data_IF_833482404321
#
_entry.id   IF_833482404321
#
_cell.length_a   1.000
_cell.length_b   1.000
_cell.length_c   1.000
_cell.angle_alpha   90.00
_cell.angle_beta   90.00
_cell.angle_gamma   90.00
#
_symmetry.space_group_name_H-M   'P 1'
#
loop_
_entity.id
_entity.type
_entity.pdbx_description
1 polymer ?
#
# COMPACT_ATOMS: atom_id res chain seq x y z
N UNK A 1 -23.27 -3.24 -16.01
CA UNK A 1 -23.67 -4.25 -15.82
C UNK A 1 -23.43 -4.77 -14.37
N UNK A 2 -22.30 -4.38 -13.56
CA UNK A 2 -21.98 -5.14 -12.22
C UNK A 2 -22.93 -4.00 -11.24
N UNK A 3 -23.20 -3.15 -11.25
CA UNK A 3 -23.83 -1.73 -10.92
C UNK A 3 -25.29 -2.49 -10.23
N UNK A 4 -25.47 -2.57 -8.82
CA UNK A 4 -26.50 -3.29 -8.06
C UNK A 4 -27.19 -4.51 -7.61
N UNK A 5 -26.07 -5.36 -7.66
CA UNK A 5 -26.07 -6.77 -7.73
C UNK A 5 -26.49 -6.88 -6.45
N UNK A 6 -27.65 -7.42 -5.20
CA UNK A 6 -27.54 -7.84 -4.52
C UNK A 6 -26.64 -8.34 -3.88
N UNK A 7 -26.02 -9.33 -3.76
CA UNK A 7 -24.83 -10.12 -3.08
C UNK A 7 -23.79 -9.10 -2.76
N UNK A 8 -23.08 -8.47 -3.67
CA UNK A 8 -22.26 -7.15 -3.17
C UNK A 8 -22.77 -5.68 -2.88
N UNK A 9 -24.03 -5.55 -2.85
CA UNK A 9 -25.12 -4.90 -1.96
C UNK A 9 -25.02 -5.10 -0.73
N UNK A 10 -25.20 -6.28 -0.69
CA UNK A 10 -25.59 -7.11 1.07
C UNK A 10 -23.97 -6.53 1.75
N UNK A 11 -22.51 -7.42 1.38
CA UNK A 11 -21.13 -6.95 1.52
C UNK A 11 -20.81 -5.56 1.25
N UNK A 12 -21.70 -4.68 0.82
CA UNK A 12 -20.74 -3.60 1.18
C UNK A 12 -21.33 -3.15 2.22
N UNK A 13 -23.03 -3.22 2.58
CA UNK A 13 -23.67 -3.20 3.82
C UNK A 13 -22.63 -3.45 5.13
N UNK A 14 -22.30 -4.50 5.08
CA UNK A 14 -21.74 -5.41 5.94
C UNK A 14 -20.39 -5.08 6.24
N UNK A 15 -19.87 -4.56 5.32
CA UNK A 15 -18.39 -3.88 5.91
C UNK A 15 -18.20 -2.76 5.99
N UNK A 16 -19.30 -2.21 6.29
CA UNK A 16 -19.67 -0.51 6.40
C UNK A 16 -20.36 -0.71 8.18
N UNK A 17 -20.59 -1.65 8.27
CA UNK A 17 -21.13 -1.91 9.82
C UNK A 17 -19.59 -2.68 10.33
N UNK A 18 -19.11 -3.37 9.69
CA UNK A 18 -17.70 -3.72 10.57
C UNK A 18 -16.89 -2.42 10.35
N UNK A 19 -16.78 -1.88 9.47
CA UNK A 19 -16.31 -0.29 10.00
C UNK A 19 -16.64 0.47 11.13
N UNK A 20 -17.88 0.20 11.61
CA UNK A 20 -17.94 1.41 12.82
C UNK A 20 -18.08 0.71 14.32
N UNK A 21 -17.79 -0.77 13.93
CA UNK A 21 -18.15 -1.84 15.24
C UNK A 21 -16.66 -1.85 15.27
N UNK A 22 -15.92 -1.98 14.73
CA UNK A 22 -14.07 -2.20 15.03
C UNK A 22 -13.38 -0.79 14.86
N UNK A 23 -14.10 0.29 14.51
CA UNK A 23 -13.40 1.40 14.37
C UNK A 23 -12.12 2.02 13.65
N UNK A 24 -12.83 1.05 12.28
CA UNK A 24 -11.81 0.84 11.51
C UNK A 24 -10.74 2.17 10.58
N UNK A 25 -11.77 3.26 10.82
CA UNK A 25 -11.49 4.22 10.25
C UNK A 25 -10.70 5.43 10.87
N UNK A 26 -11.09 5.33 12.23
CA UNK A 26 -9.93 6.13 13.54
C UNK A 26 -8.87 5.51 13.82
N UNK A 27 -8.62 3.73 13.47
CA UNK A 27 -7.71 2.88 13.66
C UNK A 27 -6.70 3.18 12.11
N UNK A 28 -7.11 3.68 11.23
CA UNK A 28 -6.45 4.42 10.01
C UNK A 28 -5.67 5.50 9.88
N UNK A 29 -6.20 6.39 10.94
CA UNK A 29 -5.53 7.79 10.98
C UNK A 29 -4.65 7.74 12.46
N UNK A 30 -4.85 6.98 13.28
CA UNK A 30 -3.94 6.98 14.48
C UNK A 30 -2.86 6.09 14.27
N UNK A 31 -2.81 5.01 12.58
CA UNK A 31 -1.54 4.43 12.19
C UNK A 31 -1.38 5.38 11.33
N UNK A 32 -1.76 6.35 11.01
CA UNK A 32 -0.76 7.03 9.39
C UNK A 32 0.34 7.42 9.63
N UNK A 33 0.58 8.27 10.99
CA UNK A 33 1.96 8.61 11.08
C UNK A 33 3.01 7.99 11.40
N UNK A 34 2.43 6.32 11.98
CA UNK A 34 3.32 5.50 12.02
C UNK A 34 3.81 5.03 10.37
N UNK A 35 3.01 4.72 9.72
CA UNK A 35 2.78 4.31 8.47
C UNK A 35 3.78 5.48 7.39
N UNK A 36 3.39 6.88 7.67
CA UNK A 36 4.36 7.68 7.64
C UNK A 36 5.96 7.47 7.84
N UNK A 37 6.22 7.44 8.92
CA UNK A 37 7.48 7.42 9.17
C UNK A 37 8.01 6.11 8.57
N UNK A 38 7.94 4.99 8.52
CA UNK A 38 8.56 3.65 8.14
C UNK A 38 8.18 3.73 6.59
N UNK A 39 7.66 4.59 5.98
CA UNK A 39 7.80 4.89 4.21
C UNK A 39 9.25 5.73 4.45
N UNK A 40 9.30 6.93 5.05
CA UNK A 40 10.11 8.17 4.37
C UNK A 40 11.10 7.44 5.68
N UNK A 41 11.43 6.79 6.09
CA UNK A 41 12.71 6.15 6.57
C UNK A 41 13.59 5.30 5.61
N UNK A 42 12.87 5.14 4.41
CA UNK A 42 13.37 4.58 2.80
C UNK A 42 14.16 6.02 2.20
N UNK A 43 13.82 7.26 2.53
CA UNK A 43 14.70 8.14 1.96
C UNK A 43 16.35 8.20 2.16
N UNK A 44 16.91 8.23 1.20
CA UNK A 44 18.22 8.02 0.85
C UNK A 44 18.79 6.73 0.64
N UNK A 45 17.75 5.59 0.43
CA UNK A 45 18.41 4.07 -0.41
C UNK A 45 18.46 4.46 -1.84
N UNK A 46 19.48 3.62 -2.24
CA UNK A 46 19.91 3.81 -3.29
C UNK A 46 18.50 3.81 -4.55
N UNK A 47 18.75 4.23 -5.56
CA UNK A 47 17.66 4.48 -6.28
C UNK A 47 16.45 4.76 -6.04
N UNK A 48 16.50 5.24 -4.88
CA UNK A 48 14.45 5.99 -4.30
C UNK A 48 14.85 7.14 -4.62
N UNK A 49 13.67 7.98 -5.54
CA UNK A 49 14.00 9.22 -5.95
C UNK A 49 12.78 9.86 -5.09
N UNK A 50 11.75 9.55 -4.62
CA UNK A 50 10.37 10.54 -4.17
C UNK A 50 10.04 9.62 -3.21
N UNK A 51 9.54 9.76 -1.94
CA UNK A 51 8.31 8.76 -1.30
C UNK A 51 7.28 9.90 -1.14
N UNK A 52 5.78 9.29 -1.20
CA UNK A 52 5.19 10.19 -0.99
C UNK A 52 3.70 9.48 -0.35
N UNK A 53 3.24 9.61 0.52
CA UNK A 53 1.68 9.06 0.98
C UNK A 53 0.57 10.33 1.75
N UNK A 54 -0.17 9.59 1.52
CA UNK A 54 -2.00 10.03 2.44
C UNK A 54 -2.59 8.98 3.08
N UNK A 55 -2.39 9.33 4.48
CA UNK A 55 -2.92 8.45 5.27
C UNK A 55 -2.28 7.13 4.98
N UNK A 56 -2.93 5.53 4.94
CA UNK A 56 -2.26 4.74 4.77
C UNK A 56 -1.53 4.22 3.64
N UNK A 57 -2.35 5.50 2.16
CA UNK A 57 -1.46 4.84 0.80
C UNK A 57 -0.67 5.64 0.66
N UNK A 58 0.64 4.60 0.43
CA UNK A 58 2.17 5.44 -0.08
C UNK A 58 2.85 4.95 -1.46
N UNK A 59 3.34 6.33 -1.82
CA UNK A 59 4.22 5.08 -3.02
C UNK A 59 5.73 5.70 -2.86
N UNK A 60 6.41 4.72 -3.35
CA UNK A 60 8.04 4.99 -3.42
C UNK A 60 8.51 4.93 -4.83
N UNK A 61 9.30 5.86 -5.27
CA UNK A 61 9.22 6.01 -6.61
C UNK A 61 11.28 5.57 -7.07
N UNK A 62 10.95 5.11 -7.85
CA UNK A 62 12.15 4.16 -8.15
C UNK A 62 13.11 5.03 -9.42
N UNK A 63 14.42 5.41 -9.41
CA UNK A 63 15.13 5.56 -10.29
C UNK A 63 14.93 4.41 -11.68
N UNK A 64 14.37 4.89 -12.95
CA UNK A 64 14.49 4.22 -14.25
C UNK A 64 15.69 4.00 -14.32
N UNK A 65 15.83 1.89 -15.13
CA UNK A 65 16.96 1.73 -15.64
C UNK A 65 17.13 2.37 -16.95
N UNK A 66 18.27 2.98 -17.23
CA UNK A 66 18.22 3.51 -18.81
C UNK A 66 18.43 2.30 -19.69
N UNK A 67 17.37 2.82 -20.63
CA UNK A 67 16.99 1.75 -21.92
C UNK A 67 15.92 0.30 -21.22
N UNK A 68 15.63 0.25 -20.02
CA UNK A 68 14.99 -0.48 -19.38
C UNK A 68 13.76 0.18 -18.54
N UNK A 69 12.58 0.81 -18.67
CA UNK A 69 11.87 1.75 -17.59
C UNK A 69 11.37 0.04 -17.10
N UNK A 70 10.49 0.61 -16.11
CA UNK A 70 9.93 -0.39 -15.38
C UNK A 70 10.31 -1.37 -14.61
N UNK A 71 11.40 -2.10 -14.98
CA UNK A 71 12.38 -3.25 -14.62
C UNK A 71 12.75 -3.49 -13.01
N UNK A 72 13.20 -1.86 -13.09
CA UNK A 72 13.84 -1.95 -11.30
C UNK A 72 12.36 -2.14 -10.23
N UNK A 73 11.55 -1.51 -10.95
CA UNK A 73 10.11 -1.58 -9.50
C UNK A 73 9.35 -3.41 -10.00
N UNK A 74 9.49 -3.67 -11.30
CA UNK A 74 8.77 -5.20 -11.40
C UNK A 74 9.98 -6.07 -10.78
N UNK A 75 11.05 -5.74 -10.82
CA UNK A 75 12.10 -6.51 -9.68
C UNK A 75 12.21 -6.51 -8.55
N UNK A 76 11.38 -5.28 -7.92
CA UNK A 76 11.46 -5.42 -6.51
C UNK A 76 10.03 -6.29 -6.12
N UNK A 77 8.52 -5.68 -6.99
CA UNK A 77 7.74 -6.85 -7.07
C UNK A 77 7.87 -8.11 -7.19
N UNK A 78 8.75 -8.83 -7.84
CA UNK A 78 8.97 -10.23 -7.92
C UNK A 78 9.78 -10.56 -6.44
N UNK A 79 10.69 -9.91 -5.90
CA UNK A 79 11.30 -10.07 -4.53
C UNK A 79 10.56 -9.97 -3.43
N UNK A 80 9.47 -8.76 -3.26
CA UNK A 80 8.56 -9.11 -2.49
C UNK A 80 7.76 -10.22 -2.36
N UNK A 81 7.34 -10.43 -3.38
CA UNK A 81 6.10 -11.81 -3.28
C UNK A 81 6.91 -13.04 -2.92
N UNK A 82 8.27 -12.79 -3.37
CA UNK A 82 9.07 -14.02 -2.86
C UNK A 82 9.50 -14.58 -1.71
N UNK A 83 9.00 -13.34 -0.66
CA UNK A 83 9.59 -13.11 0.39
C UNK A 83 7.92 -13.08 1.24
N UNK A 84 6.19 -13.23 0.22
CA UNK A 84 5.43 -13.21 1.11
C UNK A 84 4.76 -12.15 1.29
N UNK A 85 5.23 -10.62 0.57
CA UNK A 85 4.72 -9.33 0.53
C UNK A 85 3.99 -9.07 -1.00
N UNK A 86 2.52 -9.23 -1.17
CA UNK A 86 2.21 -8.92 -2.11
C UNK A 86 2.42 -7.10 -2.68
N UNK A 87 2.57 -6.71 -3.46
CA UNK A 87 2.89 -5.56 -3.89
C UNK A 87 2.25 -5.23 -4.72
N UNK A 88 2.19 -3.53 -5.38
CA UNK A 88 1.48 -3.17 -6.43
C UNK A 88 2.51 -2.52 -7.36
N UNK A 89 2.98 -2.42 -8.33
CA UNK A 89 3.75 -1.45 -9.46
C UNK A 89 3.45 -0.87 -10.52
N UNK A 90 3.65 0.46 -10.51
CA UNK A 90 2.92 1.15 -11.99
C UNK A 90 4.20 2.25 -12.44
N UNK A 91 4.38 1.42 -13.64
CA UNK A 91 5.85 2.33 -13.98
C UNK A 91 7.08 1.90 -13.20
N UNK A 92 7.53 2.81 -12.61
CA UNK A 92 8.93 2.68 -11.96
C UNK A 92 8.55 2.70 -10.12
N UNK A 93 6.83 2.71 -10.60
CA UNK A 93 6.91 3.34 -8.86
C UNK A 93 6.11 2.01 -8.25
N UNK A 94 6.65 1.61 -7.04
CA UNK A 94 5.94 0.56 -5.91
C UNK A 94 5.10 1.59 -5.27
N UNK A 95 3.23 0.92 -5.47
CA UNK A 95 1.91 1.78 -4.99
C UNK A 95 1.72 0.48 -3.71
N UNK A 96 1.68 1.10 -2.78
CA UNK A 96 1.17 0.53 -1.19
C UNK A 96 -0.29 0.92 -0.63
N UNK A 97 -0.91 -0.35 -0.43
CA UNK A 97 -2.45 0.58 -0.07
C UNK A 97 -2.68 -0.91 1.22
N UNK A 98 -1.90 -0.87 2.39
CA UNK A 98 -2.70 -1.94 3.27
C UNK A 98 -3.75 -1.97 3.82
N UNK A 99 -4.56 -2.98 3.78
CA UNK A 99 -6.00 -3.26 4.59
C UNK A 99 -5.81 -2.05 6.36
N UNK A 100 -6.61 -1.66 6.31
CA UNK A 100 -6.70 -0.76 7.61
C UNK A 100 -6.78 -1.67 8.77
N UNK A 101 -6.92 -3.01 8.77
CA UNK A 101 -6.15 -3.87 10.21
C UNK A 101 -4.86 -4.35 9.95
N UNK A 102 -3.99 -3.73 9.19
CA UNK A 102 -2.34 -4.03 9.23
C UNK A 102 -2.03 -3.19 10.53
N UNK A 103 -0.94 -3.78 11.20
CA UNK A 103 -0.19 -4.13 12.06
C UNK A 103 1.20 -3.54 11.92
N UNK A 104 1.45 -2.85 12.97
CA UNK A 104 2.76 -2.12 13.21
C UNK A 104 4.13 -3.12 12.53
N UNK A 105 3.80 -4.62 13.34
CA UNK A 105 4.76 -5.69 13.06
C UNK A 105 4.73 -5.90 11.56
N UNK A 106 3.27 -6.48 10.80
CA UNK A 106 3.73 -6.23 9.51
C UNK A 106 3.95 -4.60 8.33
N UNK A 107 3.65 -4.04 9.10
CA UNK A 107 4.49 -2.49 8.44
C UNK A 107 6.28 -3.08 8.42
N UNK A 108 6.55 -3.48 9.28
CA UNK A 108 8.29 -3.86 9.82
C UNK A 108 8.77 -4.61 9.14
N UNK A 109 7.80 -5.39 8.33
CA UNK A 109 8.23 -6.50 7.33
C UNK A 109 8.46 -6.17 5.91
#
# INVERSE_FOLDING_TARGET
TYSGNPIACAAALGTLDTYKEEGLLTRGEELAPYWEDALHSLKGEPNVIDIRNIGLIGAIELAPIPGSPTKRAFSAFVKAFERGALIRTTGDIIALSPPLIITKGQINE
#
